data_IF_418394996021
#
_entry.id   IF_418394996021
#
_cell.length_a   1.000
_cell.length_b   1.000
_cell.length_c   1.000
_cell.angle_alpha   90.00
_cell.angle_beta   90.00
_cell.angle_gamma   90.00
#
_symmetry.space_group_name_H-M   'P 1'
#
loop_
_entity.id
_entity.type
_entity.pdbx_description
1 polymer ?
#
# COMPACT_ATOMS: atom_id res chain seq x y z
N UNK A 1 12.14 49.44 -2.77
CA UNK A 1 11.54 48.62 -3.42
C UNK A 1 9.62 48.29 -2.98
N UNK A 2 9.40 48.26 -4.31
CA UNK A 2 7.98 48.65 -4.23
C UNK A 2 7.44 46.92 -3.39
N UNK A 3 6.67 46.51 -2.78
CA UNK A 3 6.41 45.17 -1.70
C UNK A 3 5.48 44.71 -3.15
N UNK A 4 5.33 44.03 -3.49
CA UNK A 4 4.75 43.47 -4.31
C UNK A 4 3.60 42.38 -3.93
N UNK A 5 2.52 43.22 -3.73
CA UNK A 5 1.50 42.31 -3.06
C UNK A 5 0.71 41.34 -3.93
N UNK A 6 -0.01 39.89 -3.58
CA UNK A 6 -0.28 38.73 -4.35
C UNK A 6 -1.59 39.69 -5.36
N UNK A 7 -1.87 40.40 -5.03
CA UNK A 7 -3.57 41.13 -5.45
C UNK A 7 -2.52 41.76 -6.79
N UNK A 8 -1.56 42.60 -6.63
CA UNK A 8 -1.45 43.22 -7.85
C UNK A 8 -1.05 42.23 -8.99
N UNK A 9 -0.09 40.98 -8.35
CA UNK A 9 0.97 40.09 -9.06
C UNK A 9 -0.20 39.35 -9.82
N UNK A 10 -1.51 39.09 -9.28
CA UNK A 10 -2.68 38.34 -9.78
C UNK A 10 -3.07 38.93 -10.89
N UNK A 11 -3.45 40.46 -11.06
CA UNK A 11 -3.80 41.61 -11.69
C UNK A 11 -2.65 41.65 -13.28
N UNK A 12 -1.53 41.52 -12.80
CA UNK A 12 -0.65 41.23 -13.59
C UNK A 12 -0.24 40.30 -14.70
N UNK A 13 -0.62 39.13 -14.05
CA UNK A 13 -0.81 37.51 -14.81
C UNK A 13 -2.29 37.45 -15.34
N UNK A 14 -3.14 38.24 -15.28
CA UNK A 14 -4.48 38.28 -15.96
C UNK A 14 -4.31 38.83 -16.93
N UNK A 15 -3.59 39.57 -17.09
CA UNK A 15 -3.40 40.73 -18.39
C UNK A 15 -2.41 40.34 -19.41
N UNK A 16 -1.77 39.08 -19.27
CA UNK A 16 -0.82 38.16 -19.80
C UNK A 16 -1.99 38.07 -21.40
N UNK A 17 -1.97 38.27 -22.67
CA UNK A 17 -2.67 37.69 -23.40
C UNK A 17 -2.49 35.74 -24.00
N UNK A 18 -3.28 34.81 -24.66
CA UNK A 18 -3.41 34.23 -24.31
C UNK A 18 -2.31 33.08 -25.13
N UNK A 19 -2.02 34.04 -26.29
CA UNK A 19 -1.00 34.56 -27.01
C UNK A 19 0.26 33.77 -26.59
N UNK A 20 0.45 35.18 -25.69
CA UNK A 20 1.48 34.47 -24.54
C UNK A 20 2.03 33.96 -24.00
N UNK A 21 1.17 32.97 -23.41
CA UNK A 21 0.92 31.87 -22.59
C UNK A 21 2.36 31.08 -22.81
N UNK A 22 2.33 30.72 -23.98
CA UNK A 22 3.28 29.81 -24.19
C UNK A 22 5.14 29.91 -24.62
N UNK A 23 5.12 31.35 -24.31
CA UNK A 23 6.10 31.65 -24.81
C UNK A 23 7.01 31.78 -23.21
N UNK A 24 5.81 31.00 -22.21
CA UNK A 24 6.10 31.24 -20.56
C UNK A 24 6.43 29.51 -20.72
N UNK A 25 6.21 28.95 -21.23
CA UNK A 25 6.38 27.42 -21.15
C UNK A 25 5.06 26.51 -20.85
N UNK A 26 3.85 27.19 -20.66
CA UNK A 26 2.86 26.78 -20.37
C UNK A 26 2.04 26.32 -21.47
N UNK A 27 0.97 25.45 -21.28
CA UNK A 27 0.03 24.91 -22.22
C UNK A 27 -1.34 25.45 -21.84
N UNK A 28 -1.79 26.62 -22.50
CA UNK A 28 -3.11 27.56 -22.30
C UNK A 28 -4.22 26.87 -21.99
N UNK A 29 -4.61 25.45 -22.52
CA UNK A 29 -5.66 24.74 -22.36
C UNK A 29 -5.02 23.82 -21.23
N UNK A 30 -4.41 24.05 -20.46
CA UNK A 30 -4.10 22.98 -19.07
C UNK A 30 -4.26 24.01 -18.15
N UNK A 31 -3.61 25.57 -18.13
CA UNK A 31 -3.61 26.28 -16.93
C UNK A 31 -3.20 27.61 -17.32
N UNK A 32 -3.53 28.75 -17.01
CA UNK A 32 -2.78 30.13 -17.00
C UNK A 32 -1.76 30.24 -15.44
N UNK A 33 -1.30 31.87 -16.20
CA UNK A 33 -0.14 31.81 -15.35
C UNK A 33 -1.44 32.21 -13.97
N UNK A 34 -2.38 33.39 -14.21
CA UNK A 34 -3.05 33.12 -12.97
C UNK A 34 -3.19 32.45 -12.07
N UNK A 35 -3.40 31.35 -12.76
CA UNK A 35 -3.75 29.99 -11.49
C UNK A 35 -2.90 29.65 -10.81
N UNK A 36 -1.69 30.40 -10.84
CA UNK A 36 -0.66 30.08 -10.04
C UNK A 36 -0.86 30.38 -8.10
N UNK A 37 -1.48 31.53 -8.23
CA UNK A 37 -1.82 32.33 -7.29
C UNK A 37 -3.65 31.79 -6.84
N UNK A 38 -3.75 30.66 -5.64
CA UNK A 38 -4.67 30.17 -5.20
C UNK A 38 -5.68 31.67 -4.33
N UNK A 39 -6.78 31.05 -4.94
CA UNK A 39 -8.07 32.27 -4.94
C UNK A 39 -8.98 31.39 -4.11
N UNK A 40 -9.19 29.61 -4.52
CA UNK A 40 -10.21 29.01 -4.17
C UNK A 40 -8.94 28.00 -3.42
N UNK A 41 -9.24 27.28 -1.76
CA UNK A 41 -8.07 26.52 -1.77
C UNK A 41 -9.39 25.07 -1.75
N UNK A 42 -8.42 23.81 -2.41
CA UNK A 42 -9.46 22.16 -2.68
C UNK A 42 -8.93 21.90 -1.34
N UNK A 43 -10.67 21.57 -0.85
CA UNK A 43 -10.56 20.59 0.26
C UNK A 43 -10.68 19.11 0.43
N UNK A 44 -9.57 18.42 0.46
CA UNK A 44 -9.93 17.08 -0.12
C UNK A 44 -10.78 16.40 1.19
N UNK A 45 -11.59 14.93 0.47
CA UNK A 45 -12.50 14.37 1.09
C UNK A 45 -11.32 13.71 2.07
N UNK A 46 -12.97 12.99 3.36
CA UNK A 46 -12.09 12.14 4.59
C UNK A 46 -10.89 11.00 4.03
N UNK A 47 -11.49 10.45 3.18
CA UNK A 47 -10.28 9.57 2.74
C UNK A 47 -9.03 9.73 2.44
N UNK A 48 -8.99 11.11 2.50
CA UNK A 48 -7.46 11.73 2.61
C UNK A 48 -7.43 12.10 3.45
N UNK A 49 -7.88 12.40 4.39
CA UNK A 49 -7.65 13.06 6.22
C UNK A 49 -8.47 12.49 7.07
N UNK A 50 -7.79 11.06 7.25
CA UNK A 50 -9.11 10.27 7.78
C UNK A 50 -8.81 10.48 9.36
N UNK A 51 -10.06 10.70 10.19
CA UNK A 51 -9.99 10.50 11.35
C UNK A 51 -10.25 9.27 12.26
N UNK A 52 -9.10 8.86 13.25
CA UNK A 52 -9.31 8.14 14.45
C UNK A 52 -9.84 7.85 15.36
N UNK A 53 -10.70 7.30 16.09
CA UNK A 53 -11.05 7.23 17.18
C UNK A 53 -10.52 6.69 18.49
N UNK A 54 -10.62 7.29 19.19
CA UNK A 54 -9.62 6.82 20.45
C UNK A 54 -10.26 5.78 21.39
N UNK A 55 -9.63 4.84 21.40
CA UNK A 55 -9.92 3.88 22.42
C UNK A 55 -10.17 3.86 23.76
N UNK A 56 -9.15 4.80 24.18
CA UNK A 56 -8.61 5.15 25.69
C UNK A 56 -9.72 6.15 26.19
N UNK A 57 -10.12 7.03 25.38
CA UNK A 57 -10.62 8.50 26.08
C UNK A 57 -12.02 8.84 25.02
N UNK A 58 -13.22 9.60 25.33
CA UNK A 58 -13.96 9.29 24.76
C UNK A 58 -13.38 11.14 23.59
N UNK A 59 -12.85 10.61 22.45
CA UNK A 59 -12.31 11.49 21.42
C UNK A 59 -12.14 11.19 20.02
N UNK A 60 -12.02 11.86 19.13
CA UNK A 60 -11.42 11.52 18.22
C UNK A 60 -9.88 12.55 17.81
N UNK A 61 -9.10 11.54 17.46
CA UNK A 61 -7.60 11.98 16.55
C UNK A 61 -8.07 12.78 15.12
N UNK A 62 -7.83 13.87 14.82
CA UNK A 62 -8.16 14.21 13.50
C UNK A 62 -7.16 14.53 12.56
N UNK A 63 -7.00 14.32 11.17
CA UNK A 63 -5.76 14.55 10.65
C UNK A 63 -5.36 15.64 10.81
N UNK A 64 -3.54 15.72 10.63
CA UNK A 64 -3.30 17.01 10.67
C UNK A 64 -3.78 18.12 9.52
N UNK A 65 -4.14 17.50 8.31
CA UNK A 65 -4.66 18.42 7.17
C UNK A 65 -6.27 19.25 7.59
N UNK A 66 -6.52 18.25 8.36
CA UNK A 66 -7.60 18.76 9.18
C UNK A 66 -7.74 19.69 10.18
N UNK A 67 -6.60 19.68 11.10
CA UNK A 67 -6.25 20.68 11.65
C UNK A 67 -6.09 22.09 11.33
N UNK A 68 -5.22 21.81 9.96
CA UNK A 68 -4.45 22.58 9.38
C UNK A 68 -5.82 23.69 8.52
N UNK A 69 -6.91 23.08 7.95
CA UNK A 69 -7.87 23.62 7.07
C UNK A 69 -8.74 24.15 8.30
N UNK A 70 -8.83 23.86 9.43
CA UNK A 70 -10.04 24.78 10.64
C UNK A 70 -9.04 25.82 10.92
N UNK A 71 -7.55 26.40 10.81
CA UNK A 71 -7.06 26.75 11.39
C UNK A 71 -6.99 28.16 10.17
N UNK A 72 -6.95 27.64 8.62
CA UNK A 72 -7.17 28.37 7.35
C UNK A 72 -8.60 29.43 7.40
N UNK A 73 -9.44 28.51 7.64
CA UNK A 73 -10.88 28.95 7.88
C UNK A 73 -10.88 30.09 8.92
N UNK A 74 -10.46 29.54 10.01
CA UNK A 74 -10.82 30.33 10.94
C UNK A 74 -10.42 32.13 10.64
N UNK A 75 -8.78 32.14 10.29
CA UNK A 75 -8.26 33.06 9.84
C UNK A 75 -9.09 33.81 8.80
N UNK A 76 -9.57 33.32 7.79
CA UNK A 76 -10.49 33.66 7.06
C UNK A 76 -11.75 34.23 7.00
N UNK A 77 -12.05 33.88 8.41
CA UNK A 77 -13.23 34.67 8.89
C UNK A 77 -12.99 36.06 10.01
N UNK A 78 -11.67 35.72 10.36
CA UNK A 78 -11.33 36.52 11.22
C UNK A 78 -10.80 38.12 10.29
N UNK A 79 -10.26 37.60 9.23
CA UNK A 79 -9.78 39.00 8.02
C UNK A 79 -11.07 39.29 7.48
N UNK A 80 -12.24 38.71 7.02
CA UNK A 80 -13.57 38.91 6.61
C UNK A 80 -14.51 40.02 7.67
N UNK A 81 -14.00 39.78 8.76
CA UNK A 81 -14.50 40.66 10.55
C UNK A 81 -14.04 41.99 10.77
N UNK A 82 -12.68 41.77 10.33
CA UNK A 82 -11.77 42.73 10.54
C UNK A 82 -11.84 43.90 9.47
N UNK A 83 -12.53 43.45 8.29
CA UNK A 83 -12.71 44.31 6.75
C UNK A 83 -13.93 44.85 7.18
N UNK A 84 -14.89 44.20 7.27
CA UNK A 84 -16.91 44.62 8.18
C UNK A 84 -16.55 46.17 9.00
N UNK A 85 -15.82 45.78 10.08
CA UNK A 85 -15.55 46.17 11.16
C UNK A 85 -14.53 47.88 11.25
N UNK A 86 -14.15 47.87 10.15
CA UNK A 86 -13.04 48.74 9.93
C UNK A 86 -11.83 48.55 10.79
N UNK A 87 -11.44 47.79 10.84
CA UNK A 87 -10.00 47.16 11.46
C UNK A 87 -8.60 47.93 10.52
N UNK A 88 -8.05 48.33 11.97
CA UNK A 88 -6.52 48.88 11.20
C UNK A 88 -6.06 48.48 9.72
N UNK A 89 -5.67 48.79 8.71
CA UNK A 89 -5.11 47.97 7.97
C UNK A 89 -3.73 47.63 8.24
N UNK A 90 -3.32 47.30 8.97
CA UNK A 90 -1.82 46.96 9.57
C UNK A 90 -2.42 45.47 10.36
N UNK A 91 -3.11 45.57 10.95
CA UNK A 91 -3.36 44.55 10.86
C UNK A 91 -4.15 43.09 10.34
N UNK A 92 -5.00 43.91 9.18
CA UNK A 92 -5.28 42.78 7.78
C UNK A 92 -4.41 42.37 7.31
N UNK A 93 -2.64 43.28 6.94
CA UNK A 93 -1.72 42.59 6.64
C UNK A 93 -1.33 41.59 7.74
N UNK A 94 -1.33 41.60 8.19
CA UNK A 94 -0.21 40.52 9.56
C UNK A 94 -1.41 39.29 9.34
N UNK A 95 -2.58 39.61 9.40
CA UNK A 95 -3.28 38.31 9.71
C UNK A 95 -3.47 37.31 7.93
N UNK A 96 -3.30 38.15 6.93
CA UNK A 96 -3.27 38.03 5.54
C UNK A 96 -1.98 37.30 5.60
N UNK A 97 -0.77 37.93 5.99
CA UNK A 97 0.84 37.35 6.00
C UNK A 97 0.58 35.89 6.77
N UNK A 98 -0.20 35.83 7.66
CA UNK A 98 -0.18 34.46 8.02
C UNK A 98 -1.33 33.52 7.75
N UNK A 99 -2.47 34.10 7.17
CA UNK A 99 -3.07 33.65 6.33
C UNK A 99 -2.10 32.48 5.05
N UNK A 100 -1.64 33.25 4.21
CA UNK A 100 -0.53 32.81 3.28
C UNK A 100 0.32 31.71 3.96
N UNK A 101 1.40 32.01 5.21
CA UNK A 101 2.02 31.02 5.84
C UNK A 101 1.05 29.99 5.95
N UNK A 102 -0.32 29.67 6.44
CA UNK A 102 -1.30 28.37 6.97
C UNK A 102 -1.57 27.74 5.67
N UNK A 103 -1.85 28.67 4.39
CA UNK A 103 -1.67 27.69 3.20
C UNK A 103 -0.59 27.22 2.62
N UNK A 104 0.77 27.88 2.95
CA UNK A 104 2.02 27.45 2.77
C UNK A 104 2.41 25.99 3.04
N UNK A 105 1.66 26.43 4.61
CA UNK A 105 2.50 24.99 5.52
C UNK A 105 1.38 23.97 4.96
N UNK A 106 0.09 24.28 4.81
CA UNK A 106 -0.95 22.72 4.33
C UNK A 106 -0.54 22.27 3.68
N UNK A 107 0.52 22.93 2.20
CA UNK A 107 0.85 22.14 0.94
C UNK A 107 2.00 21.29 1.46
N UNK A 108 3.11 22.25 1.79
CA UNK A 108 5.01 21.85 2.23
C UNK A 108 5.14 22.29 3.98
N UNK A 109 4.71 21.54 4.74
CA UNK A 109 5.19 21.78 6.05
C UNK A 109 6.27 21.64 6.39
N UNK A 110 7.96 21.87 5.15
CA UNK A 110 9.67 21.57 5.67
C UNK A 110 9.61 22.74 4.59
N UNK A 111 8.67 24.25 4.66
CA UNK A 111 8.97 25.52 4.15
C UNK A 111 10.29 26.22 4.79
N UNK A 112 11.18 26.21 4.16
CA UNK A 112 12.39 26.97 4.97
C UNK A 112 11.90 28.60 5.09
N UNK A 113 12.88 29.32 5.89
CA UNK A 113 12.80 31.01 5.97
C UNK A 113 11.23 31.64 6.48
N UNK A 114 10.96 30.41 7.66
CA UNK A 114 9.65 31.24 8.36
C UNK A 114 10.18 31.41 9.49
N UNK A 115 9.80 32.81 9.57
CA UNK A 115 10.05 33.67 11.13
C UNK A 115 9.54 32.86 12.39
N UNK A 116 10.41 32.81 12.94
CA UNK A 116 10.30 32.40 14.52
C UNK A 116 9.17 32.19 15.10
N UNK A 117 8.51 33.64 15.04
CA UNK A 117 7.01 33.83 16.14
C UNK A 117 5.91 33.20 14.96
N UNK A 118 6.44 32.99 13.60
CA UNK A 118 5.25 32.40 12.92
C UNK A 118 5.16 31.10 12.80
N UNK A 119 6.50 30.44 13.38
CA UNK A 119 7.18 28.94 13.24
C UNK A 119 5.85 28.14 13.95
N UNK A 120 5.48 27.01 13.07
CA UNK A 120 4.51 25.87 13.61
C UNK A 120 5.26 25.37 14.91
N UNK A 121 3.77 25.41 16.21
CA UNK A 121 4.91 24.57 17.72
C UNK A 121 4.90 23.67 17.59
N UNK A 122 4.04 22.81 16.66
CA UNK A 122 3.65 21.34 16.36
C UNK A 122 4.09 21.09 14.37
N UNK A 123 4.77 19.76 14.84
CA UNK A 123 5.34 19.63 13.05
C UNK A 123 3.95 18.66 12.87
N UNK A 124 3.77 19.44 11.56
CA UNK A 124 2.33 18.57 10.75
C UNK A 124 2.77 17.84 9.40
N UNK A 125 2.07 16.99 8.92
CA UNK A 125 2.52 16.41 7.97
C UNK A 125 1.40 17.27 6.87
N UNK A 126 2.18 18.04 5.74
CA UNK A 126 1.71 18.36 5.02
C UNK A 126 1.97 17.84 3.44
N UNK A 127 1.19 17.72 2.48
CA UNK A 127 0.49 17.14 1.52
C UNK A 127 2.52 16.67 0.94
N UNK A 128 3.31 17.66 0.84
CA UNK A 128 4.37 17.24 0.27
C UNK A 128 5.49 16.23 0.65
N UNK A 129 5.01 16.05 2.49
CA UNK A 129 5.73 15.04 3.46
C UNK A 129 4.98 14.07 3.41
N UNK A 130 3.74 13.90 2.83
CA UNK A 130 3.01 12.78 2.61
C UNK A 130 3.34 11.79 1.17
N UNK A 131 4.14 12.81 0.14
CA UNK A 131 4.14 11.93 -1.26
C UNK A 131 5.63 11.97 -1.04
N UNK A 132 6.49 12.61 -0.25
CA UNK A 132 8.24 12.24 -0.64
C UNK A 132 8.35 11.47 0.66
N UNK A 133 9.98 10.74 0.23
CA UNK A 133 10.57 10.47 0.52
C UNK A 133 10.51 8.96 0.83
N UNK A 134 11.16 8.13 1.61
CA UNK A 134 11.12 6.79 1.95
C UNK A 134 9.83 5.99 2.17
N UNK A 135 9.40 6.94 3.47
CA UNK A 135 7.54 6.71 3.97
C UNK A 135 6.79 7.02 3.19
N UNK A 136 7.11 8.01 2.04
CA UNK A 136 6.51 8.60 1.45
C UNK A 136 5.17 7.57 0.38
N UNK A 137 4.26 8.23 0.57
CA UNK A 137 3.18 7.19 -1.15
C UNK A 137 3.69 7.02 -2.10
N UNK A 138 4.78 7.97 -2.85
CA UNK A 138 5.15 7.58 -4.16
C UNK A 138 6.24 6.08 -3.76
N UNK A 139 7.19 6.11 -2.93
CA UNK A 139 7.68 4.84 -2.47
C UNK A 139 7.38 3.94 -1.81
N UNK A 140 6.69 4.00 -0.76
CA UNK A 140 6.36 2.85 0.38
C UNK A 140 4.89 2.66 0.54
N UNK A 141 4.28 2.96 -0.59
CA UNK A 141 3.22 2.34 -1.27
C UNK A 141 2.74 2.25 -2.53
N UNK A 142 3.56 3.03 -3.50
CA UNK A 142 2.63 2.65 -5.04
C UNK A 142 4.29 1.65 -5.77
N UNK A 143 5.50 2.04 -5.16
CA UNK A 143 6.58 1.12 -5.96
C UNK A 143 6.90 0.03 -4.98
N UNK A 144 6.59 0.00 -3.63
CA UNK A 144 6.61 -0.74 -2.72
C UNK A 144 5.68 -0.78 -1.71
N UNK A 145 5.25 -1.71 -1.43
CA UNK A 145 3.87 -2.38 -0.75
C UNK A 145 4.09 -3.44 0.25
N UNK A 146 3.15 -3.54 1.38
CA UNK A 146 2.72 -4.77 1.87
C UNK A 146 1.95 -5.38 0.93
N UNK A 147 2.59 -7.34 1.18
CA UNK A 147 1.28 -7.85 0.57
C UNK A 147 0.72 -8.84 0.99
N UNK A 148 0.02 -9.48 0.89
CA UNK A 148 -0.59 -10.45 1.50
C UNK A 148 -0.33 -11.92 0.86
N UNK A 149 -0.69 -13.18 1.25
CA UNK A 149 -0.81 -14.32 1.01
C UNK A 149 0.93 -14.37 0.92
N UNK A 150 2.17 -14.04 1.99
CA UNK A 150 3.22 -14.37 1.65
C UNK A 150 3.51 -14.76 3.44
N UNK A 151 4.61 -15.32 3.46
CA UNK A 151 5.55 -16.24 4.43
C UNK A 151 6.84 -15.18 4.80
N UNK A 152 7.06 -15.17 6.10
CA UNK A 152 8.43 -14.97 6.79
C UNK A 152 9.32 -16.22 7.76
N UNK A 153 10.18 -16.73 7.50
CA UNK A 153 10.30 -17.80 8.66
C UNK A 153 12.17 -17.79 8.46
N UNK A 154 12.94 -18.35 9.84
CA UNK A 154 14.04 -18.51 9.69
C UNK A 154 14.45 -19.73 8.32
N UNK A 155 15.74 -19.92 7.45
CA UNK A 155 16.17 -20.73 6.77
C UNK A 155 17.02 -21.79 7.32
N UNK A 156 16.72 -23.16 7.15
CA UNK A 156 17.64 -24.28 7.61
C UNK A 156 18.25 -25.16 6.46
N UNK A 157 18.75 -25.87 6.24
CA UNK A 157 19.58 -26.39 5.22
C UNK A 157 18.52 -27.96 5.27
N UNK A 158 18.64 -28.52 4.04
CA UNK A 158 18.23 -29.85 3.46
C UNK A 158 18.50 -30.79 2.39
N UNK A 159 19.32 -31.64 2.50
CA UNK A 159 20.39 -32.07 1.64
C UNK A 159 19.22 -32.93 1.12
N UNK A 160 18.34 -33.40 1.60
CA UNK A 160 17.10 -34.87 1.03
C UNK A 160 16.57 -33.63 0.04
N UNK A 161 16.08 -32.49 -0.26
CA UNK A 161 15.35 -31.89 -0.89
C UNK A 161 16.06 -31.65 -2.31
N UNK A 162 15.18 -31.51 -3.57
CA UNK A 162 15.80 -30.93 -4.93
C UNK A 162 16.19 -29.57 -4.93
N UNK A 163 16.78 -29.08 -6.31
CA UNK A 163 17.39 -27.93 -5.59
C UNK A 163 16.48 -26.52 -5.83
N UNK A 164 15.32 -27.03 -7.10
CA UNK A 164 13.85 -26.27 -6.88
C UNK A 164 12.97 -26.85 -5.90
N UNK A 165 13.25 -27.50 -4.54
CA UNK A 165 12.03 -27.78 -4.26
C UNK A 165 12.68 -26.39 -2.44
N UNK A 166 11.70 -26.04 -1.82
CA UNK A 166 11.37 -25.78 -0.92
C UNK A 166 10.67 -26.28 0.40
N UNK A 167 11.16 -26.40 1.48
CA UNK A 167 10.03 -27.40 2.60
C UNK A 167 9.41 -25.90 2.88
N UNK A 168 7.83 -26.14 3.65
CA UNK A 168 7.08 -24.93 3.81
C UNK A 168 6.63 -25.81 5.43
N UNK A 169 6.82 -24.94 6.11
CA UNK A 169 5.97 -25.62 7.84
C UNK A 169 4.77 -25.76 7.16
N UNK A 170 4.33 -27.10 7.59
CA UNK A 170 2.50 -26.84 7.69
C UNK A 170 1.76 -25.55 8.16
N UNK A 171 2.44 -25.09 9.50
CA UNK A 171 1.95 -24.00 9.91
C UNK A 171 1.58 -22.84 8.92
N UNK A 172 2.77 -22.77 8.11
CA UNK A 172 2.62 -21.65 6.88
C UNK A 172 2.06 -22.27 6.36
N UNK A 173 1.32 -23.05 5.82
CA UNK A 173 1.02 -23.84 4.61
C UNK A 173 -0.56 -24.05 4.36
N UNK A 174 -0.89 -23.99 6.26
CA UNK A 174 -2.51 -24.02 6.09
C UNK A 174 -3.34 -22.74 6.17
N UNK A 175 -2.43 -21.67 6.25
CA UNK A 175 -2.44 -20.20 6.60
C UNK A 175 -2.51 -19.39 5.05
N UNK A 176 -1.71 -19.86 4.33
CA UNK A 176 -1.34 -19.84 3.09
C UNK A 176 -2.38 -20.69 2.08
N UNK A 177 -3.38 -19.71 1.17
CA UNK A 177 -4.10 -20.18 0.40
C UNK A 177 -4.06 -20.04 -0.83
N UNK A 178 -4.45 -20.63 -1.92
CA UNK A 178 -4.45 -20.83 -3.05
C UNK A 178 -6.00 -20.72 -4.03
N UNK A 179 -6.43 -19.76 -4.57
CA UNK A 179 -7.86 -19.91 -5.09
C UNK A 179 -7.65 -20.93 -6.18
N UNK A 180 -8.12 -21.99 -6.39
CA UNK A 180 -8.37 -23.07 -7.19
C UNK A 180 -10.17 -23.35 -7.03
N UNK A 181 -10.10 -23.08 -8.86
CA UNK A 181 -12.12 -23.24 -9.28
C UNK A 181 -11.91 -24.37 -9.46
N UNK A 182 -12.99 -25.06 -9.22
CA UNK A 182 -13.91 -26.79 -9.32
C UNK A 182 -14.09 -26.57 -10.47
N UNK A 183 -13.38 -27.76 -10.94
CA UNK A 183 -13.75 -28.33 -12.40
C UNK A 183 -14.06 -29.70 -11.98
N UNK A 184 -14.10 -30.63 -13.48
CA UNK A 184 -14.57 -31.81 -13.38
C UNK A 184 -13.81 -32.74 -12.98
N UNK A 185 -12.49 -32.55 -13.37
CA UNK A 185 -11.37 -33.08 -12.84
C UNK A 185 -11.03 -33.37 -11.28
N UNK A 186 -11.04 -32.51 -10.79
CA UNK A 186 -10.77 -31.58 -9.04
C UNK A 186 -11.55 -31.68 -8.11
N UNK A 187 -13.23 -31.90 -8.63
CA UNK A 187 -14.61 -31.75 -7.91
C UNK A 187 -13.71 -32.86 -6.81
N UNK A 188 -13.45 -34.37 -6.96
CA UNK A 188 -13.65 -35.01 -5.36
C UNK A 188 -12.13 -34.45 -4.83
N UNK A 189 -11.26 -34.14 -4.96
CA UNK A 189 -10.64 -33.64 -4.49
C UNK A 189 -10.89 -32.69 -3.35
N UNK A 190 -11.10 -31.16 -4.27
CA UNK A 190 -11.95 -30.33 -3.72
C UNK A 190 -12.87 -30.78 -1.91
N UNK A 191 -13.84 -31.66 -2.70
CA UNK A 191 -14.74 -32.05 -1.42
C UNK A 191 -13.98 -32.49 -0.42
N UNK A 192 -12.77 -33.44 -0.69
CA UNK A 192 -12.20 -33.85 0.53
C UNK A 192 -11.46 -32.56 1.20
N UNK A 193 -10.96 -31.94 0.21
CA UNK A 193 -10.37 -30.35 1.23
C UNK A 193 -11.21 -29.70 1.87
N UNK A 194 -12.25 -30.01 1.57
CA UNK A 194 -13.29 -28.91 1.97
C UNK A 194 -14.10 -29.62 3.49
N UNK A 195 -14.12 -30.80 3.40
CA UNK A 195 -14.67 -31.64 4.42
C UNK A 195 -13.48 -31.64 5.49
N UNK A 196 -11.89 -31.68 5.30
CA UNK A 196 -11.03 -31.32 6.47
C UNK A 196 -11.18 -29.95 6.82
N UNK A 197 -11.54 -29.32 6.06
CA UNK A 197 -11.69 -27.98 6.59
C UNK A 197 -10.25 -27.04 6.99
N UNK A 198 -10.17 -26.12 7.95
CA UNK A 198 -9.03 -25.30 8.08
C UNK A 198 -8.02 -25.72 8.85
N UNK A 199 -8.43 -27.07 9.69
CA UNK A 199 -7.65 -27.23 11.16
C UNK A 199 -6.40 -28.02 10.60
N UNK A 200 -6.98 -29.37 9.34
CA UNK A 200 -6.39 -30.26 9.28
C UNK A 200 -5.33 -30.16 7.42
N UNK A 201 -4.51 -30.38 7.37
CA UNK A 201 -3.52 -29.91 6.53
C UNK A 201 -3.61 -31.79 5.65
N UNK A 202 -3.57 -31.42 4.35
CA UNK A 202 -4.27 -30.75 3.19
C UNK A 202 -5.78 -30.72 3.45
N UNK A 203 -6.15 -28.96 3.72
CA UNK A 203 -7.30 -28.74 4.01
C UNK A 203 -8.10 -27.38 3.11
N UNK A 204 -9.19 -26.81 3.74
CA UNK A 204 -9.12 -25.02 3.04
C UNK A 204 -10.01 -24.31 3.59
N UNK A 205 -9.69 -23.13 3.83
CA UNK A 205 -10.05 -22.00 4.20
C UNK A 205 -11.39 -21.24 4.19
N UNK A 206 -11.73 -21.22 2.83
CA UNK A 206 -12.63 -20.63 2.66
C UNK A 206 -13.20 -21.15 1.03
N UNK A 207 -15.06 -20.45 0.90
CA UNK A 207 -15.68 -21.27 -0.42
C UNK A 207 -15.71 -19.81 -0.57
N UNK A 208 -15.77 -19.61 -2.25
CA UNK A 208 -16.67 -18.62 -3.11
C UNK A 208 -17.37 -19.22 -3.62
N UNK A 209 -19.37 -19.02 -3.47
CA UNK A 209 -19.76 -19.75 -4.73
C UNK A 209 -19.65 -18.87 -5.70
N UNK A 210 -20.04 -19.08 -6.59
CA UNK A 210 -19.88 -18.23 -7.79
C UNK A 210 -20.97 -17.64 -8.24
N UNK A 211 -22.24 -18.05 -8.12
CA UNK A 211 -23.28 -17.21 -8.43
C UNK A 211 -23.57 -16.44 -7.20
N UNK A 212 -23.73 -16.42 -5.71
CA UNK A 212 -23.97 -15.61 -4.72
C UNK A 212 -22.14 -14.32 -4.63
N UNK A 213 -21.20 -14.76 -5.14
CA UNK A 213 -19.55 -14.08 -4.85
C UNK A 213 -19.53 -14.48 -3.20
N UNK A 214 -20.65 -14.86 -2.32
CA UNK A 214 -20.19 -14.96 -1.33
C UNK A 214 -19.68 -16.12 -0.80
N UNK A 215 -17.97 -14.96 0.11
CA UNK A 215 -17.03 -15.84 0.89
C UNK A 215 -17.11 -16.66 2.12
N UNK A 216 -17.02 -17.32 2.25
CA UNK A 216 -17.65 -18.64 3.45
C UNK A 216 -16.76 -19.25 3.95
N UNK A 217 -16.09 -19.27 5.13
CA UNK A 217 -14.61 -19.34 5.84
C UNK A 217 -15.48 -21.28 6.63
N UNK A 218 -14.84 -21.70 6.42
CA UNK A 218 -15.03 -23.31 6.43
C UNK A 218 -14.86 -23.84 8.39
N UNK A 219 -14.55 -22.54 8.85
CA UNK A 219 -14.60 -22.60 10.52
C UNK A 219 -15.67 -22.72 11.08
N UNK A 220 -16.59 -22.17 10.38
CA UNK A 220 -17.85 -21.86 11.03
C UNK A 220 -19.27 -22.76 10.38
N UNK A 221 -19.44 -23.72 10.17
CA UNK A 221 -20.64 -24.01 9.42
C UNK A 221 -20.14 -25.99 9.83
N UNK A 222 -21.79 -26.27 8.75
CA UNK A 222 -21.27 -27.92 8.45
C UNK A 222 -20.72 -28.28 7.25
N UNK A 223 -19.54 -28.61 7.21
CA UNK A 223 -18.45 -28.62 6.20
C UNK A 223 -19.01 -29.77 5.18
N UNK A 224 -19.78 -30.99 5.78
CA UNK A 224 -20.18 -31.70 4.63
C UNK A 224 -21.25 -31.74 4.05
N UNK A 225 -22.50 -30.58 4.73
CA UNK A 225 -23.05 -30.26 3.81
C UNK A 225 -22.68 -29.36 2.41
N UNK A 226 -21.52 -28.37 3.20
CA UNK A 226 -20.72 -27.64 1.58
C UNK A 226 -20.48 -28.65 0.92
N UNK A 227 -19.61 -29.54 1.58
CA UNK A 227 -18.52 -30.14 0.38
C UNK A 227 -19.33 -30.81 -0.68
N UNK A 228 -21.14 -31.56 0.09
CA UNK A 228 -21.77 -31.75 -1.14
C UNK A 228 -22.79 -31.29 -1.93
N UNK A 229 -22.90 -29.53 -1.92
CA UNK A 229 -23.14 -28.61 -2.26
C UNK A 229 -22.42 -27.79 -3.40
N UNK A 230 -20.95 -28.42 -3.03
CA UNK A 230 -20.10 -27.85 -3.99
C UNK A 230 -20.54 -27.69 -5.57
N UNK A 231 -20.27 -26.67 -6.24
CA UNK A 231 -21.10 -27.11 -7.81
C UNK A 231 -19.66 -26.87 -8.54
N UNK A 232 -19.52 -26.96 -9.94
CA UNK A 232 -18.70 -26.03 -10.87
C UNK A 232 -18.52 -24.85 -10.87
N UNK A 233 -17.39 -24.13 -11.20
CA UNK A 233 -16.75 -22.90 -11.19
C UNK A 233 -17.14 -22.32 -10.24
N UNK A 234 -17.20 -23.00 -8.76
CA UNK A 234 -17.10 -22.54 -7.72
C UNK A 234 -15.68 -22.47 -7.02
N UNK A 235 -15.43 -21.32 -6.37
CA UNK A 235 -14.01 -21.09 -6.13
C UNK A 235 -13.51 -21.52 -4.33
N UNK A 236 -12.79 -22.44 -4.48
CA UNK A 236 -12.45 -22.85 -3.07
C UNK A 236 -10.62 -22.58 -2.55
N UNK A 237 -10.57 -21.88 -1.93
CA UNK A 237 -9.25 -21.28 -0.89
C UNK A 237 -8.72 -22.73 -0.35
N UNK A 238 -7.81 -23.60 -0.95
CA UNK A 238 -7.18 -24.32 -0.69
C UNK A 238 -5.98 -24.57 -0.01
N UNK A 239 -5.62 -24.85 1.21
CA UNK A 239 -4.14 -24.77 1.49
C UNK A 239 -3.18 -24.75 0.36
N UNK A 240 -1.72 -24.28 0.56
CA UNK A 240 -0.99 -24.93 0.13
C UNK A 240 -0.36 -26.31 0.25
N UNK A 241 0.03 -26.53 -1.02
CA UNK A 241 0.09 -28.53 -1.07
C UNK A 241 1.21 -28.77 -1.52
N UNK A 242 1.62 -29.98 -1.51
CA UNK A 242 3.25 -30.32 -2.49
C UNK A 242 2.95 -30.22 -3.63
N UNK A 243 3.81 -29.55 -4.41
CA UNK A 243 4.14 -29.28 -5.82
C UNK A 243 3.26 -27.88 -6.49
N UNK A 244 2.86 -27.50 -4.98
CA UNK A 244 2.46 -25.70 -5.61
C UNK A 244 3.94 -24.90 -5.82
N UNK A 245 3.80 -23.87 -7.23
CA UNK A 245 5.15 -23.22 -7.16
C UNK A 245 4.80 -21.62 -6.56
N UNK A 246 5.77 -21.35 -5.41
CA UNK A 246 6.01 -19.93 -5.17
C UNK A 246 7.22 -19.24 -4.89
N UNK A 247 7.18 -18.09 -4.92
CA UNK A 247 8.24 -17.25 -4.58
C UNK A 247 9.30 -17.20 -3.82
N UNK A 248 10.38 -17.36 -3.85
CA UNK A 248 11.71 -17.14 -2.70
C UNK A 248 12.22 -16.39 -2.34
N UNK A 249 12.37 -15.49 -1.64
CA UNK A 249 13.38 -14.38 -1.62
C UNK A 249 14.06 -14.25 -0.44
N UNK A 250 15.40 -13.39 -0.12
CA UNK A 250 16.48 -13.32 0.18
C UNK A 250 16.71 -11.46 0.35
N UNK A 251 16.21 -10.47 1.65
CA UNK A 251 16.57 -9.43 1.52
C UNK A 251 17.72 -9.29 1.71
N UNK A 252 18.78 -7.82 1.63
CA UNK A 252 18.22 -7.50 0.03
C UNK A 252 18.40 -7.99 -0.86
N UNK A 253 17.47 -7.37 -1.92
CA UNK A 253 17.59 -8.48 -3.39
C UNK A 253 17.99 -7.03 -4.16
N UNK A 254 19.28 -7.68 -4.51
CA UNK A 254 19.95 -6.80 -5.26
C UNK A 254 20.14 -7.36 -6.78
N UNK A 255 20.16 -8.68 -6.91
CA UNK A 255 20.13 -9.45 -8.16
C UNK A 255 18.59 -10.08 -8.89
N UNK A 256 18.70 -10.71 -10.04
CA UNK A 256 17.19 -11.13 -10.74
C UNK A 256 17.34 -12.35 -9.33
N UNK A 257 18.89 -12.90 -9.32
CA UNK A 257 18.59 -14.69 -8.71
C UNK A 257 18.02 -14.31 -7.63
N UNK A 258 18.21 -13.33 -6.52
CA UNK A 258 17.27 -13.22 -5.57
C UNK A 258 16.22 -13.16 -5.16
N UNK A 259 15.45 -13.51 -5.85
CA UNK A 259 14.06 -14.00 -6.49
C UNK A 259 14.41 -14.77 -7.47
N UNK A 260 13.49 -16.06 -7.02
CA UNK A 260 13.27 -17.60 -7.96
C UNK A 260 12.35 -18.00 -7.48
N UNK A 261 11.54 -19.11 -8.20
CA UNK A 261 10.29 -20.19 -8.35
C UNK A 261 10.77 -21.06 -7.91
N UNK A 262 10.29 -22.01 -6.79
CA UNK A 262 10.80 -22.98 -6.06
C UNK A 262 9.07 -23.71 -5.98
N UNK A 263 9.86 -25.04 -5.78
CA UNK A 263 8.26 -25.92 -5.94
C UNK A 263 8.27 -26.40 -4.41
N UNK A 264 6.82 -26.15 -3.67
CA UNK A 264 6.59 -25.98 -2.50
C UNK A 264 6.53 -27.46 -1.42
N UNK A 265 7.14 -27.71 -0.70
CA UNK A 265 7.08 -29.61 -0.36
C UNK A 265 6.71 -28.89 1.69
N UNK A 266 5.65 -29.44 1.68
CA UNK A 266 4.88 -29.41 3.07
C UNK A 266 5.39 -30.06 4.38
N UNK A 267 6.43 -30.16 5.18
CA UNK A 267 7.18 -30.47 6.32
C UNK A 267 6.62 -30.49 7.23
N UNK A 268 6.48 -31.02 8.57
CA UNK A 268 6.50 -30.60 10.01
C UNK A 268 7.29 -29.60 10.70
N UNK A 269 8.21 -29.31 9.91
CA UNK A 269 9.00 -28.57 10.84
C UNK A 269 8.49 -26.63 10.69
N UNK A 270 9.66 -26.18 11.36
CA UNK A 270 8.90 -24.59 11.58
C UNK A 270 9.70 -23.53 10.86
N UNK A 271 10.85 -24.06 10.07
CA UNK A 271 11.57 -22.92 9.39
C UNK A 271 11.75 -23.70 7.78
N UNK A 272 11.70 -22.43 7.25
CA UNK A 272 11.66 -22.90 5.67
C UNK A 272 12.98 -23.72 5.31
N UNK A 273 12.86 -25.14 4.24
CA UNK A 273 14.12 -25.81 4.19
C UNK A 273 14.77 -25.48 2.78
N UNK A 274 15.69 -25.59 2.07
CA UNK A 274 15.87 -25.96 0.86
C UNK A 274 17.73 -26.44 0.74
N UNK A 275 17.57 -26.93 -0.58
CA UNK A 275 19.29 -27.52 -0.98
C UNK A 275 19.97 -26.18 -0.69
N UNK A 276 21.18 -26.44 -0.20
CA UNK A 276 22.30 -25.90 0.24
C UNK A 276 23.28 -25.44 -1.24
N UNK A 277 22.90 -25.64 -2.05
CA UNK A 277 23.39 -25.77 -3.32
C UNK A 277 22.80 -24.38 -3.97
N UNK A 278 21.80 -23.86 -3.40
CA UNK A 278 21.22 -22.65 -3.75
C UNK A 278 21.35 -21.53 -2.64
N UNK A 279 22.22 -22.00 -2.02
CA UNK A 279 22.56 -20.36 -0.74
C UNK A 279 23.36 -19.65 -1.63
N UNK A 280 24.08 -19.73 -2.55
CA UNK A 280 24.88 -19.02 -3.65
C UNK A 280 23.80 -18.06 -4.23
N UNK A 281 23.33 -18.05 -5.04
CA UNK A 281 22.55 -17.20 -5.75
C UNK A 281 21.56 -16.11 -4.40
N UNK A 282 20.86 -16.53 -3.42
CA UNK A 282 20.19 -15.76 -2.47
C UNK A 282 21.80 -15.27 -1.70
N UNK A 283 22.92 -15.17 -1.47
CA UNK A 283 23.73 -14.91 -0.79
C UNK A 283 23.35 -15.15 0.70
N UNK A 284 23.03 -15.88 0.85
CA UNK A 284 22.97 -16.55 2.34
C UNK A 284 23.03 -17.73 3.15
N UNK A 285 23.18 -18.11 4.40
CA UNK A 285 23.80 -18.43 5.20
C UNK A 285 22.49 -19.05 6.25
N UNK A 286 23.28 -20.38 7.25
CA UNK A 286 22.34 -20.63 7.84
C UNK A 286 22.47 -20.49 9.74
N UNK A 287 22.84 -18.89 9.70
CA UNK A 287 23.39 -19.08 11.10
C UNK A 287 22.03 -17.72 11.58
N UNK A 288 21.16 -17.91 11.20
CA UNK A 288 19.80 -17.16 11.93
C UNK A 288 18.97 -16.19 10.82
N UNK A 289 19.34 -16.25 9.53
CA UNK A 289 18.87 -15.59 8.31
C UNK A 289 17.50 -16.04 8.05
N UNK A 290 16.54 -15.30 7.47
CA UNK A 290 15.28 -15.21 7.24
C UNK A 290 15.02 -15.01 5.71
N UNK A 291 14.19 -14.97 5.04
CA UNK A 291 13.65 -15.51 3.52
C UNK A 291 11.97 -15.27 3.72
N UNK A 292 11.30 -14.68 2.94
CA UNK A 292 10.39 -14.38 2.57
C UNK A 292 9.63 -15.81 1.60
N UNK A 293 8.57 -16.27 1.49
CA UNK A 293 7.86 -16.70 0.66
C UNK A 293 6.72 -16.12 0.33
N UNK A 294 6.56 -15.96 -1.14
CA UNK A 294 4.96 -15.22 -1.41
C UNK A 294 4.23 -16.60 -2.03
N UNK A 295 3.34 -16.97 -2.39
CA UNK A 295 2.21 -17.56 -3.04
C UNK A 295 1.69 -16.97 -4.20
N UNK A 296 1.84 -17.18 -5.51
CA UNK A 296 0.97 -16.72 -6.74
C UNK A 296 -0.43 -17.24 -6.61
N UNK A 297 -1.47 -16.03 -6.63
CA UNK A 297 -2.61 -16.21 -6.43
C UNK A 297 -3.62 -16.83 -8.18
N UNK A 298 -2.94 -16.53 -8.86
CA UNK A 298 -3.57 -16.82 -10.29
C UNK A 298 -2.80 -18.04 -11.05
N UNK A 299 -3.61 -18.76 -11.99
CA UNK A 299 -2.48 -20.14 -12.75
C UNK A 299 -1.47 -19.56 -13.41
N UNK A 300 -1.89 -17.95 -14.10
CA UNK A 300 -1.14 -17.20 -15.14
C UNK A 300 0.10 -16.57 -14.47
N UNK A 301 -0.13 -16.28 -13.32
CA UNK A 301 1.24 -15.89 -12.08
C UNK A 301 1.85 -17.21 -12.15
N UNK A 302 0.98 -18.14 -11.69
CA UNK A 302 1.91 -19.30 -11.63
C UNK A 302 2.93 -19.91 -12.53
N UNK A 303 2.02 -20.16 -13.34
CA UNK A 303 3.07 -20.35 -15.14
C UNK A 303 4.62 -19.29 -15.39
N UNK A 304 3.86 -18.15 -15.09
CA UNK A 304 5.15 -16.71 -15.58
C UNK A 304 6.23 -17.40 -14.25
N UNK A 305 5.74 -17.52 -13.04
CA UNK A 305 6.75 -17.29 -12.12
C UNK A 305 8.32 -19.54 -12.18
N UNK A 306 6.55 -19.93 -12.62
CA UNK A 306 7.84 -21.16 -12.78
C UNK A 306 8.60 -21.09 -14.37
N UNK A 307 8.05 -20.69 -15.64
CA UNK A 307 8.82 -20.58 -16.84
C UNK A 307 9.54 -19.68 -16.91
N UNK A 308 9.89 -18.46 -16.00
CA UNK A 308 10.78 -17.27 -16.04
C UNK A 308 11.57 -17.18 -14.94
N UNK A 309 11.25 -17.67 -13.92
CA UNK A 309 11.97 -17.65 -12.83
C UNK A 309 12.20 -18.94 -11.91
N UNK A 310 12.07 -20.24 -12.71
CA UNK A 310 12.72 -21.61 -11.89
C UNK A 310 13.94 -21.50 -12.24
N UNK A 311 13.97 -22.14 -10.86
CA UNK A 311 15.76 -22.32 -10.42
C UNK A 311 16.27 -23.27 -11.28
N UNK A 312 15.24 -24.38 -12.25
CA UNK A 312 15.95 -25.53 -13.08
C UNK A 312 16.68 -24.33 -14.46
N UNK A 313 16.09 -23.39 -14.70
CA UNK A 313 16.52 -22.09 -15.65
C UNK A 313 18.00 -22.28 -15.36
N UNK A 314 18.57 -22.40 -14.48
CA UNK A 314 19.78 -21.83 -14.21
C UNK A 314 21.17 -23.02 -15.06
N UNK A 315 20.77 -23.52 -15.77
CA UNK A 315 21.39 -24.61 -16.70
C UNK A 315 22.01 -24.17 -17.99
#
# INVERSE_FOLDING_TARGET
QENLNPLVVLNLLKRIPAEDVPLLLMNPEAGKPCDLILTRLLVPPLCIRPSVVSDLKSGTNEDDLTMKLTEIIFLNDVIKKHRISGAKTQMIIEDWDFLQLQCALYINSELSGIPLNMAPKKWTRGFVQRLKGKQGRFRGNLSGKRVDFSGRTVISPDPNLRIDEVAVPVHVAKILTFPEKVNKANIHFMRKLVQNGPDVHPGANFIQQRHTQMKRFLKYGNREKIAQELRFGDTVERHLIDGDIVLFNRQPSLHKLSIMAHIAKVKPHRTFRFNECVCTPYNADFDGDEMNLHLPQTEEAKAEAYVLMGVSLLN
#
